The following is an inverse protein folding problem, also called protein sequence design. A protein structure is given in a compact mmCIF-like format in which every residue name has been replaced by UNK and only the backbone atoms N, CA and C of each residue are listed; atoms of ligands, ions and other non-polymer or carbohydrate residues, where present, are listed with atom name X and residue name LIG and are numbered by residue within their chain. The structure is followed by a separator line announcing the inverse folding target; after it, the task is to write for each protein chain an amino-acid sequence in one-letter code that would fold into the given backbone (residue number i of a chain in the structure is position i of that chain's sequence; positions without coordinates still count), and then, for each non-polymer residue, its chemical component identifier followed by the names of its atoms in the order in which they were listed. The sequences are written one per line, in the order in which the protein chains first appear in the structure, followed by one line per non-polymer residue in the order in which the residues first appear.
data_IF_383967719956
#
_entry.id   IF_383967719956
#
_cell.length_a   1.000
_cell.length_b   1.000
_cell.length_c   1.000
_cell.angle_alpha   90.00
_cell.angle_beta   90.00
_cell.angle_gamma   90.00
#
_symmetry.space_group_name_H-M   'P 1'
#
loop_
_entity.id
_entity.type
_entity.pdbx_description
1 polymer ?
#
# COMPACT_ATOMS: atom_id res chain seq x y z
N UNK A 1 48.56 28.70 2.09
CA UNK A 1 47.99 26.99 2.86
C UNK A 1 46.82 27.70 3.28
N UNK A 2 45.67 27.17 2.10
CA UNK A 2 43.84 27.41 2.46
C UNK A 2 43.30 26.19 2.69
N UNK A 3 43.06 26.54 3.98
CA UNK A 3 42.15 25.56 5.00
C UNK A 3 40.71 25.31 4.19
N UNK A 4 40.55 24.41 3.11
CA UNK A 4 38.87 24.44 2.50
C UNK A 4 38.50 23.92 3.80
N UNK A 5 36.95 24.76 4.00
CA UNK A 5 35.89 24.12 5.04
C UNK A 5 35.26 23.79 4.20
N UNK A 6 35.17 22.65 4.97
CA UNK A 6 34.11 21.34 4.52
C UNK A 6 32.97 21.66 5.08
N UNK A 7 32.17 22.69 4.76
CA UNK A 7 30.66 22.92 5.06
C UNK A 7 29.88 21.33 4.75
N UNK A 8 30.01 20.75 5.52
CA UNK A 8 28.62 19.65 5.46
C UNK A 8 27.62 20.13 5.60
N UNK A 9 27.06 20.11 4.42
CA UNK A 9 25.33 20.23 4.05
C UNK A 9 24.73 19.94 4.60
N UNK A 10 24.27 19.94 6.11
CA UNK A 10 23.18 19.37 6.85
C UNK A 10 21.64 19.16 5.71
N UNK A 11 21.64 17.45 5.55
CA UNK A 11 20.27 18.02 4.44
C UNK A 11 19.26 18.02 5.55
N UNK A 12 18.52 19.24 5.66
CA UNK A 12 17.68 19.81 6.39
C UNK A 12 16.55 18.17 5.92
N UNK A 13 16.17 17.73 7.63
CA UNK A 13 14.97 16.58 7.54
C UNK A 13 14.26 17.35 7.03
N UNK A 14 13.44 17.28 5.92
CA UNK A 14 11.76 17.82 5.83
C UNK A 14 11.12 17.51 6.89
N UNK A 15 10.58 17.84 7.72
CA UNK A 15 9.44 17.18 8.94
C UNK A 15 8.06 16.81 7.80
N UNK A 16 7.65 15.97 7.38
CA UNK A 16 6.72 16.13 6.57
C UNK A 16 5.72 16.41 7.04
N UNK A 17 4.71 17.61 6.15
CA UNK A 17 3.54 18.13 6.68
C UNK A 17 2.54 17.63 7.21
N UNK A 18 2.78 16.21 6.64
CA UNK A 18 2.06 15.00 7.07
C UNK A 18 2.58 13.81 7.75
N UNK A 19 2.98 13.61 8.56
CA UNK A 19 3.32 11.93 9.31
C UNK A 19 3.29 11.24 8.45
N UNK A 20 4.18 9.86 8.86
CA UNK A 20 3.94 8.75 7.74
C UNK A 20 2.06 8.05 8.01
N UNK A 21 1.34 8.93 8.70
CA UNK A 21 0.00 8.14 9.25
C UNK A 21 -0.78 8.88 7.99
N UNK A 22 -0.80 9.61 7.66
CA UNK A 22 -1.17 10.94 7.24
C UNK A 22 -1.59 10.43 5.36
N UNK A 23 -0.63 9.36 5.02
CA UNK A 23 -0.32 9.34 3.32
C UNK A 23 -1.11 7.99 3.20
N UNK A 24 -1.80 7.52 3.96
CA UNK A 24 -2.89 6.86 3.54
C UNK A 24 -4.38 6.89 3.36
N UNK A 25 -5.28 6.06 2.57
CA UNK A 25 -6.48 6.18 2.65
C UNK A 25 -6.82 5.69 4.08
N UNK A 26 -8.40 6.50 4.23
CA UNK A 26 -9.27 6.16 5.58
C UNK A 26 -9.92 5.29 5.04
N UNK A 27 -11.40 4.40 5.68
CA UNK A 27 -12.05 3.65 5.39
C UNK A 27 -12.68 4.48 4.24
N UNK A 28 -13.50 6.01 4.78
CA UNK A 28 -14.27 6.86 3.91
C UNK A 28 -14.25 7.01 2.48
N UNK A 29 -12.64 7.71 2.55
CA UNK A 29 -11.66 7.78 1.30
C UNK A 29 -12.13 6.71 0.26
N UNK A 30 -11.20 5.63 0.59
CA UNK A 30 -11.37 4.09 -0.16
C UNK A 30 -12.60 3.86 -0.79
N UNK A 31 -13.44 4.13 -0.34
CA UNK A 31 -15.24 3.67 -0.10
C UNK A 31 -14.88 4.83 -1.36
N UNK A 32 -15.03 6.12 -1.09
CA UNK A 32 -15.56 7.32 -1.98
C UNK A 32 -14.16 7.14 -3.05
N UNK A 33 -13.30 6.65 -3.26
CA UNK A 33 -12.43 6.26 -4.52
C UNK A 33 -12.98 4.91 -5.36
N UNK A 34 -13.08 4.51 -4.68
CA UNK A 34 -13.80 3.04 -5.22
C UNK A 34 -14.83 3.90 -6.26
N UNK A 35 -16.21 4.00 -5.84
CA UNK A 35 -17.14 4.08 -6.56
C UNK A 35 -17.09 5.53 -7.66
N UNK A 36 -16.31 5.74 -7.89
CA UNK A 36 -15.67 6.57 -9.25
C UNK A 36 -14.91 6.05 -9.67
N UNK A 37 -14.41 4.48 -9.56
CA UNK A 37 -13.30 4.07 -10.38
C UNK A 37 -14.51 3.26 -11.32
N UNK A 38 -14.79 4.02 -12.46
CA UNK A 38 -15.47 2.82 -13.52
C UNK A 38 -15.03 2.22 -14.59
N UNK A 39 -13.56 2.26 -14.79
CA UNK A 39 -12.63 1.70 -15.67
C UNK A 39 -12.94 0.05 -14.86
N UNK A 40 -13.40 -0.84 -15.80
CA UNK A 40 -13.14 -2.80 -14.46
C UNK A 40 -11.23 -2.55 -14.85
N UNK A 41 -10.69 -2.19 -15.70
CA UNK A 41 -9.25 -2.41 -15.61
C UNK A 41 -8.24 -1.86 -14.38
N UNK A 42 -8.63 -0.29 -14.77
CA UNK A 42 -8.06 0.28 -13.40
C UNK A 42 -9.10 -0.43 -11.84
N UNK A 43 -10.14 -0.84 -11.74
CA UNK A 43 -10.39 -1.20 -10.85
C UNK A 43 -9.72 -2.33 -10.16
N UNK A 44 -10.13 -3.13 -10.90
CA UNK A 44 -9.06 -4.56 -10.73
C UNK A 44 -7.63 -4.13 -10.01
N UNK A 45 -7.49 -3.68 -11.16
CA UNK A 45 -5.33 -2.96 -10.79
C UNK A 45 -5.42 -2.59 -9.39
N UNK A 46 -6.22 -1.77 -9.01
CA UNK A 46 -6.61 -1.18 -8.10
C UNK A 46 -6.76 -1.79 -6.52
N UNK A 47 -7.72 -2.70 -6.58
CA UNK A 47 -8.18 -4.10 -5.83
C UNK A 47 -7.07 -4.63 -5.67
N UNK A 48 -6.24 -4.94 -6.44
CA UNK A 48 -4.49 -5.73 -6.24
C UNK A 48 -3.80 -4.85 -5.59
N UNK A 49 -4.01 -3.64 -5.66
CA UNK A 49 -2.82 -2.43 -4.67
C UNK A 49 -3.28 -2.43 -2.98
N UNK A 50 -4.96 -2.62 -3.10
CA UNK A 50 -5.43 -2.44 -1.75
C UNK A 50 -5.89 -3.43 -0.91
N UNK A 51 -5.14 -4.53 -1.73
CA UNK A 51 -5.62 -5.81 -0.94
C UNK A 51 -4.35 -6.81 -0.96
N UNK A 52 -3.67 -6.13 -1.57
CA UNK A 52 -2.39 -7.20 -1.68
C UNK A 52 -0.96 -6.40 -1.30
N UNK A 53 -1.61 -5.51 -1.55
CA UNK A 53 -0.14 -4.59 -0.98
C UNK A 53 0.78 -4.33 -2.16
N UNK A 54 0.06 -4.57 -3.44
CA UNK A 54 1.78 -4.67 -4.44
C UNK A 54 1.86 -3.36 -4.75
N UNK A 55 2.95 -3.03 -5.02
CA UNK A 55 3.80 -1.48 -5.55
C UNK A 55 3.08 -1.59 -7.22
N UNK A 56 3.21 -0.53 -7.61
CA UNK A 56 2.72 -0.17 -9.21
C UNK A 56 3.46 -0.79 -9.81
N UNK A 57 4.58 -1.35 -9.82
CA UNK A 57 5.20 -1.89 -10.97
C UNK A 57 5.16 -3.48 -10.83
N UNK A 58 4.62 -4.08 -9.97
CA UNK A 58 4.05 -5.55 -9.53
C UNK A 58 2.97 -5.42 -9.98
N UNK A 59 1.77 -4.27 -9.48
CA UNK A 59 0.61 -5.10 -9.98
C UNK A 59 0.41 -4.99 -11.53
N UNK A 60 0.95 -4.10 -12.20
CA UNK A 60 1.05 -3.91 -13.71
C UNK A 60 1.43 -4.40 -14.26
N UNK A 61 1.79 -5.86 -13.82
CA UNK A 61 2.78 -6.74 -14.32
C UNK A 61 2.39 -8.02 -14.12
N UNK A 62 1.12 -7.66 -13.16
CA UNK A 62 0.76 -9.15 -13.10
C UNK A 62 0.10 -10.03 -14.30
N UNK A 63 0.15 -11.29 -14.72
CA UNK A 63 -0.03 -12.19 -15.27
C UNK A 63 -1.19 -13.15 -15.17
N UNK A 64 -1.87 -13.53 -16.06
CA UNK A 64 -2.51 -15.02 -15.66
C UNK A 64 -1.66 -16.47 -15.18
N UNK A 65 -0.34 -16.74 -16.03
CA UNK A 65 0.19 -17.43 -15.63
C UNK A 65 0.87 -17.42 -14.50
N UNK A 66 1.15 -16.42 -13.77
CA UNK A 66 1.20 -16.17 -12.64
C UNK A 66 0.18 -16.67 -11.18
N UNK A 67 -1.22 -16.88 -11.70
CA UNK A 67 -2.00 -17.17 -10.89
C UNK A 67 -2.17 -18.69 -10.64
N UNK A 68 -2.23 -19.39 -9.57
CA UNK A 68 -2.50 -20.25 -8.78
C UNK A 68 -3.80 -20.83 -8.96
N UNK A 69 -4.95 -21.23 -9.58
CA UNK A 69 -6.16 -20.90 -9.71
C UNK A 69 -6.80 -21.97 -8.70
N UNK A 70 -6.17 -23.00 -8.44
CA UNK A 70 -6.61 -24.14 -7.15
C UNK A 70 -6.09 -23.55 -6.27
N UNK A 71 -5.20 -22.77 -5.86
CA UNK A 71 -4.83 -22.22 -4.36
C UNK A 71 -5.30 -20.95 -3.94
N UNK A 72 -5.82 -20.33 -4.86
CA UNK A 72 -6.07 -18.98 -5.36
C UNK A 72 -4.28 -17.82 -4.99
N UNK A 73 -3.37 -18.03 -5.21
CA UNK A 73 -2.29 -17.71 -5.01
C UNK A 73 -1.64 -16.83 -6.57
N UNK A 74 -1.30 -15.45 -5.85
CA UNK A 74 -0.66 -14.83 -7.14
C UNK A 74 1.01 -15.24 -6.59
N UNK A 75 1.90 -15.36 -7.44
CA UNK A 75 3.55 -15.63 -7.55
C UNK A 75 3.98 -13.96 -8.18
N UNK A 76 4.38 -13.88 -6.90
CA UNK A 76 5.11 -12.11 -7.48
C UNK A 76 6.74 -11.54 -7.53
N UNK A 77 7.13 -11.37 -8.55
CA UNK A 77 8.54 -11.29 -8.66
C UNK A 77 8.89 -9.72 -8.43
N UNK A 78 9.21 -9.57 -6.93
CA UNK A 78 9.66 -8.39 -5.90
C UNK A 78 10.46 -7.66 -6.43
N UNK A 79 10.37 -6.09 -6.97
CA UNK A 79 10.91 -5.27 -7.58
C UNK A 79 12.10 -5.03 -7.11
N UNK A 80 12.79 -4.70 -5.45
CA UNK A 80 13.95 -4.60 -5.21
C UNK A 80 14.47 -5.75 -5.22
N UNK A 81 13.74 -7.13 -4.38
CA UNK A 81 15.04 -8.13 -3.81
C UNK A 81 15.11 -8.87 -4.91
N UNK A 82 14.36 -9.01 -6.04
CA UNK A 82 14.21 -9.60 -7.45
C UNK A 82 14.01 -11.43 -6.95
N UNK A 83 13.50 -11.55 -5.67
CA UNK A 83 12.68 -12.42 -5.24
C UNK A 83 11.27 -12.83 -5.70
N UNK A 84 11.19 -14.37 -5.82
CA UNK A 84 9.62 -14.63 -5.93
C UNK A 84 8.77 -15.02 -4.79
N UNK A 85 8.10 -13.86 -3.79
CA UNK A 85 6.67 -14.30 -3.58
C UNK A 85 5.39 -14.75 -3.54
N UNK A 86 5.23 -15.56 -2.81
CA UNK A 86 3.39 -15.91 -2.96
C UNK A 86 2.53 -15.76 -2.10
N UNK A 87 1.28 -15.11 -2.60
CA UNK A 87 0.30 -13.74 -2.02
C UNK A 87 -0.42 -14.59 -2.43
N UNK A 88 -1.72 -15.02 -1.30
CA UNK A 88 -3.15 -15.65 -1.09
C UNK A 88 -4.00 -13.86 -1.60
N UNK A 89 -4.65 -15.00 -2.86
CA UNK A 89 -5.88 -13.65 -3.27
C UNK A 89 -6.69 -13.35 -2.20
N UNK A 90 -7.84 -13.00 -1.69
CA UNK A 90 -8.92 -12.93 -0.76
C UNK A 90 -9.85 -13.38 -1.58
N UNK A 91 -10.98 -14.57 -1.47
CA UNK A 91 -11.62 -14.82 -2.26
C UNK A 91 -12.74 -14.01 -3.01
N UNK A 92 -13.18 -12.74 -2.11
CA UNK A 92 -14.08 -11.60 -3.54
C UNK A 92 -13.11 -11.28 -4.16
N UNK A 93 -11.62 -10.72 -4.06
CA UNK A 93 -10.86 -10.56 -5.43
C UNK A 93 -10.51 -11.48 -6.28
N UNK A 94 -10.28 -12.74 -5.54
CA UNK A 94 -10.28 -13.72 -6.83
C UNK A 94 -11.55 -14.04 -7.52
N UNK A 95 -12.71 -13.88 -7.07
CA UNK A 95 -14.21 -14.01 -7.98
C UNK A 95 -13.86 -12.48 -8.99
N UNK A 96 -13.78 -11.67 -8.44
CA UNK A 96 -13.83 -10.35 -9.58
C UNK A 96 -12.90 -10.62 -10.68
N UNK A 97 -11.50 -11.14 -10.30
CA UNK A 97 -10.59 -11.59 -11.31
C UNK A 97 -10.92 -12.47 -12.43
N UNK A 98 -11.68 -13.46 -11.62
CA UNK A 98 -12.15 -14.58 -12.91
C UNK A 98 -13.43 -13.93 -13.35
N UNK A 99 -13.86 -12.49 -13.26
CA UNK A 99 -15.10 -12.23 -14.06
C UNK A 99 -14.32 -11.51 -14.90
N UNK A 100 -13.38 -10.72 -14.66
CA UNK A 100 -12.29 -9.40 -15.49
C UNK A 100 -11.80 -10.50 -16.67
N UNK A 101 -11.34 -11.89 -15.97
CA UNK A 101 -10.64 -12.64 -17.02
C UNK A 101 -11.55 -12.99 -18.29
N UNK A 102 -12.58 -13.71 -17.52
CA UNK A 102 -13.63 -13.93 -18.51
C UNK A 102 -13.90 -12.94 -19.87
N UNK A 103 -14.51 -11.82 -18.93
CA UNK A 103 -14.83 -10.34 -20.21
C UNK A 103 -14.11 -10.03 -20.43
N UNK A 104 -12.58 -10.31 -20.54
CA UNK A 104 -11.68 -9.88 -21.25
C UNK A 104 -10.38 -10.55 -21.93
N UNK A 105 -10.98 -12.27 -22.03
CA UNK A 105 -9.75 -13.28 -22.40
C UNK A 105 -9.43 -12.67 -23.79
N UNK A 106 -10.05 -12.35 -24.68
CA UNK A 106 -9.39 -11.85 -25.85
C UNK A 106 -8.39 -11.04 -25.95
N UNK A 107 -8.11 -9.95 -25.09
CA UNK A 107 -7.49 -8.51 -24.68
C UNK A 107 -6.16 -9.69 -23.97
N UNK A 108 -6.00 -10.74 -22.97
CA UNK A 108 -5.50 -10.78 -22.29
C UNK A 108 -4.38 -11.69 -23.11
N UNK A 109 -4.92 -13.13 -23.97
CA UNK A 109 -4.21 -13.61 -24.82
C UNK A 109 -3.61 -12.76 -25.60
N UNK A 110 -4.12 -11.86 -26.18
CA UNK A 110 -3.10 -10.71 -27.17
C UNK A 110 -2.28 -9.71 -26.73
N UNK A 111 -2.27 -9.96 -25.20
CA UNK A 111 -0.88 -9.19 -24.37
C UNK A 111 -0.22 -9.96 -23.86
N UNK A 112 -0.20 -11.49 -23.95
CA UNK A 112 0.59 -12.33 -23.74
C UNK A 112 0.65 -12.95 -22.26
N UNK A 113 -0.87 -12.47 -21.83
CA UNK A 113 -1.17 -12.95 -20.30
C UNK A 113 -1.91 -11.80 -19.44
N UNK A 114 -0.91 -10.69 -19.65
CA UNK A 114 -0.90 -9.61 -18.84
C UNK A 114 -2.48 -9.14 -18.47
N UNK A 115 -3.25 -8.94 -17.19
CA UNK A 115 -4.05 -8.80 -16.77
C UNK A 115 -4.29 -7.22 -17.35
N UNK A 116 -3.59 -6.86 -16.41
CA UNK A 116 -3.60 -4.94 -16.81
C UNK A 116 -2.95 -4.49 -18.33
N UNK A 117 -3.41 -4.94 -19.52
CA UNK A 117 -3.08 -5.12 -20.73
C UNK A 117 -2.91 -3.22 -20.98
N UNK A 118 -2.36 -3.13 -22.36
CA UNK A 118 -2.37 -1.73 -22.99
C UNK A 118 -3.29 -2.01 -24.13
N UNK A 119 -3.85 -0.92 -24.44
CA UNK A 119 -5.13 -0.76 -25.69
C UNK A 119 -4.01 -0.23 -26.50
N UNK A 120 -3.97 -1.60 -27.90
CA UNK A 120 -3.45 -1.28 -29.04
C UNK A 120 -3.52 0.05 -29.78
N UNK A 121 -4.10 0.65 -29.38
CA UNK A 121 -4.72 1.87 -30.69
C UNK A 121 -3.78 3.43 -30.12
N UNK A 122 -3.08 3.31 -28.77
CA UNK A 122 -2.40 4.25 -28.52
C UNK A 122 -0.84 4.46 -28.07
N UNK A 123 0.11 3.43 -28.61
CA UNK A 123 1.30 3.31 -27.67
C UNK A 123 1.96 2.64 -28.88
N UNK A 124 3.55 2.93 -28.86
CA UNK A 124 4.50 2.72 -29.45
C UNK A 124 5.50 1.98 -28.90
N UNK A 125 5.76 1.65 -27.62
CA UNK A 125 6.21 1.14 -26.92
C UNK A 125 5.72 -0.61 -26.96
N UNK A 126 6.89 -1.58 -26.57
CA UNK A 126 6.63 -2.95 -26.71
C UNK A 126 6.31 -3.92 -26.02
N UNK A 127 6.14 -3.06 -24.95
CA UNK A 127 5.19 -3.57 -23.16
C UNK A 127 3.69 -4.08 -23.80
N UNK A 128 3.47 -4.85 -23.62
CA UNK A 128 1.99 -5.46 -23.49
C UNK A 128 1.45 -5.04 -22.14
N UNK A 129 1.85 -5.08 -20.94
CA UNK A 129 0.82 -4.36 -19.52
C UNK A 129 0.89 -2.42 -20.07
N UNK A 130 -0.28 -2.67 -19.07
CA UNK A 130 -0.46 -0.97 -19.15
C UNK A 130 0.53 -0.22 -18.68
N UNK A 131 1.43 1.47 -19.35
CA UNK A 131 2.51 1.94 -18.27
C UNK A 131 2.05 2.63 -16.90
N UNK A 132 3.17 2.52 -16.27
CA UNK A 132 3.11 3.54 -14.94
C UNK A 132 2.72 4.78 -14.97
N UNK A 133 3.20 5.49 -15.98
CA UNK A 133 3.09 6.77 -16.04
C UNK A 133 1.88 7.16 -16.29
N UNK A 134 0.91 6.19 -17.30
CA UNK A 134 -0.35 6.20 -17.80
C UNK A 134 -1.42 5.65 -16.36
N UNK A 135 -0.93 4.60 -15.47
CA UNK A 135 -2.03 4.50 -14.69
C UNK A 135 -1.72 5.74 -13.21
N UNK A 136 -0.53 6.26 -13.18
CA UNK A 136 -0.67 7.37 -12.19
C UNK A 136 -1.22 8.50 -12.58
N UNK A 137 -1.53 8.95 -14.09
CA UNK A 137 -2.18 9.75 -14.37
C UNK A 137 -3.53 9.20 -14.34
N UNK A 138 -4.70 8.13 -14.63
CA UNK A 138 -5.63 7.93 -14.14
C UNK A 138 -6.20 7.69 -12.78
N UNK A 139 -5.05 7.45 -12.12
CA UNK A 139 -5.33 7.55 -10.37
C UNK A 139 -5.28 9.04 -10.15
N UNK A 140 -4.94 10.17 -10.54
CA UNK A 140 -5.12 11.27 -10.10
C UNK A 140 -6.90 11.77 -11.01
N UNK A 141 -6.70 11.28 -11.59
CA UNK A 141 -8.25 11.69 -12.30
C UNK A 141 -9.23 11.32 -11.48
N UNK A 142 -9.19 9.78 -10.90
CA UNK A 142 -9.96 9.53 -10.21
C UNK A 142 -9.94 10.23 -8.51
N UNK A 143 -8.82 10.50 -7.87
CA UNK A 143 -8.51 11.67 -6.85
C UNK A 143 -9.26 12.55 -7.24
N UNK A 144 -9.20 13.34 -8.31
CA UNK A 144 -9.68 14.32 -8.41
C UNK A 144 -11.59 14.56 -8.18
N UNK A 145 -11.88 13.39 -9.06
CA UNK A 145 -13.22 13.11 -8.98
C UNK A 145 -14.15 12.54 -7.91
N UNK A 146 -13.32 12.07 -6.72
CA UNK A 146 -13.44 11.47 -5.30
C UNK A 146 -13.82 12.88 -5.22
N UNK A 147 -13.16 13.79 -4.85
CA UNK A 147 -12.97 14.51 -3.74
C UNK A 147 -11.81 14.85 -3.45
N UNK A 148 -10.87 14.36 -3.16
CA UNK A 148 -9.68 13.63 -2.57
C UNK A 148 -8.18 14.23 -3.16
N UNK A 149 -8.73 15.47 -3.64
CA UNK A 149 -7.05 15.79 -4.60
C UNK A 149 -6.71 16.87 -3.65
N UNK A 150 -5.86 16.31 -2.53
CA UNK A 150 -4.91 17.59 -1.20
C UNK A 150 -3.60 17.15 -1.79
N UNK A 151 -3.22 18.85 -2.05
CA UNK A 151 -2.29 18.59 -2.01
C UNK A 151 -1.32 19.57 -0.65
N UNK A 152 0.03 18.97 -0.33
CA UNK A 152 0.34 19.78 0.65
C UNK A 152 1.82 20.11 0.93
N UNK A 153 2.43 20.17 -0.61
CA UNK A 153 3.33 20.24 -0.46
C UNK A 153 3.87 20.79 -1.96
N UNK A 154 5.27 21.43 -2.02
CA UNK A 154 5.65 21.66 -3.86
C UNK A 154 7.12 21.27 -3.33
N UNK A 155 7.54 20.45 -4.36
CA UNK A 155 8.93 19.85 -4.76
C UNK A 155 10.18 21.00 -4.68
N UNK A 156 10.92 21.22 -3.84
CA UNK A 156 12.22 22.18 -4.33
C UNK A 156 12.54 22.02 -5.77
N UNK A 157 12.58 23.77 -6.17
CA UNK A 157 13.38 23.80 -7.32
C UNK A 157 14.99 23.84 -7.19
N UNK A 158 15.50 23.55 -6.13
CA UNK A 158 16.93 23.94 -6.05
C UNK A 158 17.88 23.05 -6.71
N UNK A 159 17.29 22.07 -7.62
CA UNK A 159 18.04 21.75 -8.91
C UNK A 159 17.90 22.51 -10.16
N UNK A 160 18.87 23.14 -10.91
CA UNK A 160 18.41 23.83 -12.06
C UNK A 160 18.04 22.61 -12.91
N UNK A 161 16.67 23.30 -13.82
CA UNK A 161 16.12 22.30 -14.77
C UNK A 161 14.66 21.19 -14.59
N UNK A 162 14.20 21.74 -12.69
CA UNK A 162 13.18 21.28 -12.57
C UNK A 162 12.24 22.22 -11.90
N UNK A 163 11.08 22.04 -13.14
CA UNK A 163 9.30 22.71 -12.72
C UNK A 163 8.94 22.28 -11.39
N UNK A 164 8.87 23.02 -10.77
CA UNK A 164 8.17 22.86 -9.00
C UNK A 164 6.88 22.10 -9.58
N UNK A 165 6.73 20.81 -8.55
CA UNK A 165 5.52 19.62 -8.77
C UNK A 165 4.52 19.45 -7.88
N UNK A 166 3.57 20.09 -7.68
CA UNK A 166 2.55 19.76 -6.23
C UNK A 166 2.66 18.13 -5.65
N UNK A 167 3.02 18.03 -4.53
CA UNK A 167 3.16 16.93 -3.68
C UNK A 167 1.56 16.77 -3.37
N UNK A 168 1.24 15.39 -4.01
CA UNK A 168 -0.40 15.19 -3.62
C UNK A 168 -0.34 14.13 -2.04
N UNK A 169 -1.06 14.29 -1.49
CA UNK A 169 -1.16 13.57 -0.27
C UNK A 169 -1.28 12.07 -0.86
N UNK A 170 -2.58 11.90 -1.68
CA UNK A 170 -2.59 10.89 -1.98
C UNK A 170 -1.67 10.28 -3.54
N UNK A 171 -1.55 9.39 -3.55
CA UNK A 171 -0.88 8.81 -4.56
C UNK A 171 -1.03 7.12 -4.87
N UNK A 172 -0.79 6.55 -6.00
CA UNK A 172 -0.57 4.76 -6.02
C UNK A 172 -0.45 3.99 -4.86
N UNK A 173 0.65 4.91 -4.30
CA UNK A 173 1.58 4.12 -3.27
C UNK A 173 0.43 4.14 -2.21
N UNK A 174 -0.58 5.34 -1.72
CA UNK A 174 -1.16 5.25 -0.67
C UNK A 174 -2.50 3.94 -0.83
N UNK A 175 -2.72 3.33 -1.27
CA UNK A 175 -3.66 1.98 -2.04
C UNK A 175 -2.74 0.87 -1.14
N UNK A 176 -1.43 1.28 -1.35
CA UNK A 176 -0.41 -0.11 -0.54
C UNK A 176 -0.44 0.49 1.24
N UNK A 177 -0.11 1.50 1.33
CA UNK A 177 0.04 2.14 2.55
C UNK A 177 -1.47 1.19 3.43
N UNK A 178 -2.60 1.72 3.12
CA UNK A 178 -4.11 1.29 2.82
C UNK A 178 -3.99 -0.09 3.29
N UNK A 179 -3.61 -0.71 2.68
CA UNK A 179 -3.20 -2.39 2.65
C UNK A 179 -3.07 -2.73 3.59
N UNK A 180 -1.28 -2.41 4.08
CA UNK A 180 -0.89 -2.49 5.19
C UNK A 180 -1.39 -2.25 6.92
N UNK A 181 -1.78 -1.05 6.75
CA UNK A 181 -1.94 -0.65 7.60
C UNK A 181 -3.58 -1.26 7.64
N UNK A 182 -4.64 -1.43 7.68
CA UNK A 182 -5.54 -2.24 7.93
C UNK A 182 -5.79 -3.70 7.92
N UNK A 183 -4.50 -4.26 7.08
CA UNK A 183 -3.97 -5.54 7.48
C UNK A 183 -3.27 -5.51 9.07
N UNK A 184 -2.57 -4.73 9.17
CA UNK A 184 -1.90 -4.73 10.83
C UNK A 184 -3.42 -4.50 11.61
N UNK A 185 -4.11 -3.51 11.45
CA UNK A 185 -5.41 -3.21 12.48
C UNK A 185 -6.17 -4.65 12.60
N UNK A 186 -6.24 -5.26 11.54
CA UNK A 186 -6.86 -6.17 11.69
C UNK A 186 -6.63 -7.27 12.70
N UNK A 187 -5.62 -7.32 12.72
CA UNK A 187 -4.46 -8.50 13.45
C UNK A 187 -4.15 -8.06 14.63
N UNK A 188 -4.36 -7.20 15.61
CA UNK A 188 -4.04 -6.17 16.32
C UNK A 188 -2.90 -5.75 16.37
N UNK A 189 -2.24 -5.25 15.50
CA UNK A 189 -1.32 -4.41 15.53
C UNK A 189 0.06 -5.23 15.20
N UNK A 190 -0.32 -6.56 15.17
CA UNK A 190 1.45 -7.70 14.83
C UNK A 190 2.24 -7.17 13.60
N UNK A 191 3.20 -6.68 13.98
CA UNK A 191 3.90 -6.06 13.09
C UNK A 191 5.07 -7.18 12.36
N UNK A 192 5.37 -8.38 13.01
CA UNK A 192 5.87 -9.23 12.70
C UNK A 192 5.03 -9.86 11.34
N UNK A 193 3.66 -9.72 11.42
CA UNK A 193 2.26 -10.71 10.53
C UNK A 193 2.46 -9.43 9.30
N UNK A 194 2.24 -8.16 10.12
CA UNK A 194 2.35 -7.50 8.67
C UNK A 194 3.70 -6.67 7.96
N UNK A 195 4.55 -7.13 8.39
CA UNK A 195 5.80 -7.01 7.64
C UNK A 195 5.66 -8.10 6.86
N UNK A 196 5.85 -9.67 6.71
CA UNK A 196 5.37 -10.55 5.52
C UNK A 196 4.33 -10.36 5.20
N UNK A 197 3.66 -9.62 5.26
CA UNK A 197 2.20 -8.79 4.04
C UNK A 197 2.65 -8.32 3.17
N UNK A 198 3.50 -7.13 3.94
CA UNK A 198 4.27 -6.09 3.22
C UNK A 198 5.39 -6.94 2.14
N UNK A 199 5.93 -7.72 2.73
CA UNK A 199 7.36 -7.90 1.82
C UNK A 199 8.26 -7.14 2.31
N UNK A 200 8.11 -6.58 3.17
CA UNK A 200 9.48 -5.60 3.69
C UNK A 200 10.32 -6.29 4.26
N UNK A 201 11.81 -5.88 3.58
CA UNK A 201 13.03 -7.00 4.03
C UNK A 201 13.59 -6.22 5.34
N UNK A 202 13.09 -5.21 5.83
CA UNK A 202 12.93 -4.55 6.93
C UNK A 202 12.14 -4.18 8.25
N UNK A 203 11.94 -5.09 9.09
CA UNK A 203 10.30 -5.01 9.87
C UNK A 203 10.53 -3.31 10.49
N UNK A 204 11.43 -2.46 10.35
CA UNK A 204 11.37 -0.64 10.67
C UNK A 204 10.59 -0.29 10.05
N UNK A 205 10.60 -0.91 8.63
CA UNK A 205 10.03 0.28 7.42
C UNK A 205 8.24 -0.02 7.81
N UNK A 206 7.98 -1.41 8.49
CA UNK A 206 6.39 -1.50 8.68
C UNK A 206 6.32 -0.94 9.80
N UNK A 207 7.21 -0.46 10.95
CA UNK A 207 6.79 -0.06 12.17
C UNK A 207 6.06 1.66 11.75
N UNK A 208 6.32 2.27 10.47
CA UNK A 208 5.64 3.06 9.87
C UNK A 208 4.04 3.49 9.65
N UNK A 209 3.40 2.24 9.62
CA UNK A 209 2.23 1.76 9.43
C UNK A 209 1.28 1.86 10.44
N UNK A 210 2.37 0.87 11.96
CA UNK A 210 1.91 0.41 12.95
C UNK A 210 1.81 1.72 13.72
N UNK A 211 0.54 2.02 14.05
CA UNK A 211 0.39 3.33 15.21
C UNK A 211 -0.30 2.61 16.29
N UNK A 212 0.37 2.65 17.07
CA UNK A 212 -0.13 2.39 19.03
C UNK A 212 -1.18 3.39 18.85
N UNK A 213 -2.64 3.40 18.79
CA UNK A 213 -3.45 3.84 19.29
C UNK A 213 -3.34 4.35 21.01
N UNK A 214 -2.83 5.57 21.25
CA UNK A 214 -2.86 5.55 22.94
C UNK A 214 -3.83 4.72 23.49
N UNK A 215 -4.91 4.42 22.95
CA UNK A 215 -6.11 4.00 23.88
C UNK A 215 -5.91 2.62 23.78
N UNK A 216 -5.02 2.04 23.13
CA UNK A 216 -4.96 0.70 23.13
C UNK A 216 -3.81 0.60 23.48
N UNK A 217 -2.86 1.09 23.85
CA UNK A 217 -1.43 1.23 24.66
C UNK A 217 -2.63 1.52 26.33
N UNK A 218 -2.86 2.04 26.76
CA UNK A 218 -3.92 1.96 27.86
C UNK A 218 -4.40 0.76 28.53
N UNK A 219 -5.14 0.25 27.46
CA UNK A 219 -6.16 -1.15 27.25
C UNK A 219 -5.17 -1.81 27.64
N UNK A 220 -4.18 -1.97 26.78
CA UNK A 220 -3.04 -3.35 27.26
C UNK A 220 -2.24 -3.13 28.79
N UNK A 221 -2.06 -2.06 29.23
CA UNK A 221 -2.00 -1.39 30.05
C UNK A 221 -2.38 -1.81 31.73
N UNK A 222 -4.02 -1.64 31.55
CA UNK A 222 -4.73 -2.18 32.37
C UNK A 222 -5.12 -2.94 32.36
N UNK A 223 -5.18 -4.23 31.05
CA UNK A 223 -5.18 -5.52 30.98
C UNK A 223 -4.18 -5.93 31.64
N UNK A 224 -2.95 -5.58 31.35
CA UNK A 224 -1.44 -6.42 32.27
C UNK A 224 -1.19 -6.00 33.58
N UNK A 225 -2.14 -4.87 33.77
CA UNK A 225 -1.51 -4.53 35.32
C UNK A 225 -2.64 -4.44 36.02
N UNK A 226 -4.00 -4.89 35.75
CA UNK A 226 -5.27 -4.44 36.56
C UNK A 226 -5.06 -4.53 38.13
N UNK A 227 -5.31 -3.84 38.61
CA UNK A 227 -5.27 -3.70 40.50
C UNK A 227 -6.25 -5.15 40.97
N UNK A 228 -7.33 -5.17 39.87
CA UNK A 228 -8.14 -6.16 40.67
C UNK A 228 -7.38 -7.56 40.64
N UNK A 229 -6.40 -7.83 40.07
CA UNK A 229 -5.82 -9.07 40.19
C UNK A 229 -4.73 -9.11 41.71
N UNK A 230 -4.61 -7.73 41.46
CA UNK A 230 -3.32 -7.64 42.98
C UNK A 230 -4.42 -8.01 44.25
N UNK A 231 -5.92 -7.20 43.70
CA UNK A 231 -6.83 -7.09 45.22
C UNK A 231 -7.35 -8.97 45.72
N UNK A 232 -7.06 -9.36 44.27
CA UNK A 232 -8.09 -10.78 44.81
C UNK A 232 -6.91 -11.86 45.06
N UNK A 233 -5.47 -11.63 44.61
CA UNK A 233 -4.48 -12.22 45.57
C UNK A 233 -3.99 -12.44 46.85
N UNK A 234 -4.23 -10.98 47.32
CA UNK A 234 -4.24 -10.34 48.65
C UNK A 234 -5.36 -11.27 49.45
N UNK A 235 -6.77 -10.77 48.70
CA UNK A 235 -8.05 -11.79 49.44
C UNK A 235 -7.69 -13.22 49.68
N UNK A 236 -6.97 -13.99 48.77
CA UNK A 236 -6.82 -15.19 48.60
C UNK A 236 -5.75 -15.64 49.89
N UNK A 237 -4.51 -14.77 49.86
CA UNK A 237 -3.52 -14.99 51.04
C UNK A 237 -4.25 -14.95 52.23
N UNK A 238 -4.65 -13.81 52.46
CA UNK A 238 -5.82 -13.25 54.02
C UNK A 238 -6.71 -14.67 54.32
N UNK A 239 -7.35 -15.96 53.40
CA UNK A 239 -8.09 -16.67 53.69
C UNK A 239 -7.26 -18.08 53.95
N UNK A 240 -5.55 -17.77 53.71
CA UNK A 240 -5.20 -18.93 54.01
C UNK A 240 -4.20 -19.01 55.63
N UNK A 241 -4.46 -17.85 56.17
CA UNK A 241 -3.87 -17.19 57.07
C UNK A 241 -5.00 -17.33 58.39
#
# INVERSE_FOLDING_TARGET
MVIAQFVKRFKRSRIPKYGSLNKGFTEREIQLFFRVVTDPKFHLLFLYQANLGLRLGEAIKVNIKDIKFDSRELVVKTEKAMTLDTLLIPAPLFKETLDYIKNNRANIENSEGYLFFKDRSKSRTAAKHVDDGYVRNRFREYIRKAGLDEIYDQSDESRPARVSRNLHRLTTHSLRHYAITHFAEQNNGNVLLASKFARHLKTETTMAYIHLNRKELYNGIDGAFSISQAVALKNELAKKT
#
